data_IF_942201763992
#
_entry.id   IF_942201763992
#
_cell.length_a   1.000
_cell.length_b   1.000
_cell.length_c   1.000
_cell.angle_alpha   90.00
_cell.angle_beta   90.00
_cell.angle_gamma   90.00
#
_symmetry.space_group_name_H-M   'P 1'
#
loop_
_entity.id
_entity.type
_entity.pdbx_description
1 polymer ?
#
# COMPACT_ATOMS: atom_id res chain seq x y z
N UNK A 1 -32.29 -6.84 16.73
CA UNK A 1 -30.36 -7.31 16.55
C UNK A 1 -29.90 -6.78 15.05
N UNK A 2 -29.25 -5.62 15.03
CA UNK A 2 -28.52 -5.61 13.72
C UNK A 2 -27.45 -4.42 14.42
N UNK A 3 -26.01 -4.94 14.37
CA UNK A 3 -24.96 -3.84 14.82
C UNK A 3 -23.74 -4.90 14.30
N UNK A 4 -23.73 -5.35 13.57
CA UNK A 4 -22.63 -5.81 12.68
C UNK A 4 -22.53 -5.67 11.58
N UNK A 5 -22.19 -4.70 11.12
CA UNK A 5 -21.96 -4.06 9.68
C UNK A 5 -20.41 -2.97 10.06
N UNK A 6 -20.37 -1.77 10.64
CA UNK A 6 -19.71 -1.28 11.00
C UNK A 6 -18.11 -1.41 10.85
N UNK A 7 -17.75 -2.71 11.55
CA UNK A 7 -16.22 -3.06 12.18
C UNK A 7 -15.49 -4.33 10.42
N UNK A 8 -16.65 -4.45 9.96
CA UNK A 8 -16.12 -5.99 8.79
C UNK A 8 -15.51 -4.55 7.41
N UNK A 9 -16.26 -3.64 7.68
CA UNK A 9 -15.84 -2.70 6.61
C UNK A 9 -14.43 -1.96 6.41
N UNK A 10 -14.27 -1.88 7.80
CA UNK A 10 -13.49 -1.05 8.05
C UNK A 10 -12.08 -1.70 8.02
N UNK A 11 -12.10 -3.14 8.29
CA UNK A 11 -11.18 -4.61 7.82
C UNK A 11 -11.27 -4.41 6.46
N UNK A 12 -12.08 -4.32 5.91
CA UNK A 12 -12.31 -4.51 4.53
C UNK A 12 -11.44 -3.61 3.63
N UNK A 13 -11.82 -2.12 4.00
CA UNK A 13 -11.00 -0.94 3.30
C UNK A 13 -9.60 -1.17 3.69
N UNK A 14 -9.26 -1.36 5.08
CA UNK A 14 -8.11 -1.62 5.11
C UNK A 14 -7.30 -2.61 4.56
N UNK A 15 -7.88 -4.15 3.72
CA UNK A 15 -7.42 -5.06 3.33
C UNK A 15 -7.06 -4.40 1.86
N UNK A 16 -8.14 -3.97 1.06
CA UNK A 16 -8.31 -3.02 0.01
C UNK A 16 -7.17 -2.18 -0.33
N UNK A 17 -6.92 -1.06 0.61
CA UNK A 17 -5.87 -0.30 0.44
C UNK A 17 -4.89 -0.59 0.71
N UNK A 18 -4.73 -1.80 0.96
CA UNK A 18 -3.08 -2.61 1.15
C UNK A 18 -3.01 -3.28 0.03
N UNK A 19 -4.01 -3.69 -0.73
CA UNK A 19 -3.22 -4.75 -2.30
C UNK A 19 -3.89 -3.07 -3.27
N UNK A 20 -4.39 -2.40 -3.36
CA UNK A 20 -4.18 -1.05 -4.25
C UNK A 20 -2.91 -0.40 -4.02
N UNK A 21 -2.25 -0.32 -2.90
CA UNK A 21 -1.00 0.23 -2.87
C UNK A 21 0.29 -0.63 -3.29
N UNK A 22 0.12 -1.96 -2.77
CA UNK A 22 1.09 -2.92 -3.21
C UNK A 22 0.81 -2.87 -5.17
N UNK A 23 0.01 -2.99 -5.55
CA UNK A 23 -0.14 -3.09 -7.12
C UNK A 23 -0.01 -1.87 -7.61
N UNK A 24 0.31 -0.58 -7.00
CA UNK A 24 0.69 0.84 -7.12
C UNK A 24 2.06 0.65 -7.53
N UNK A 25 2.99 0.07 -6.35
CA UNK A 25 3.97 -0.35 -6.44
C UNK A 25 4.83 -1.03 -7.06
N UNK A 26 4.39 -2.24 -7.88
CA UNK A 26 4.75 -2.91 -8.37
C UNK A 26 4.43 -2.54 -9.97
N UNK A 27 3.70 -1.73 -10.14
CA UNK A 27 3.35 -0.84 -11.29
C UNK A 27 4.12 0.30 -12.07
N UNK A 28 4.35 0.83 -10.66
CA UNK A 28 5.65 2.06 -10.54
C UNK A 28 6.86 1.64 -10.83
N UNK A 29 7.30 0.81 -10.45
CA UNK A 29 8.62 0.24 -9.95
C UNK A 29 8.79 -0.26 -11.44
N UNK A 30 8.06 -1.15 -12.01
CA UNK A 30 7.73 -1.75 -13.77
C UNK A 30 8.07 -0.80 -14.45
N UNK A 31 7.26 0.77 -14.84
CA UNK A 31 7.41 1.57 -15.43
C UNK A 31 9.01 2.54 -15.10
N UNK A 32 9.20 2.81 -14.24
CA UNK A 32 10.43 3.21 -13.39
C UNK A 32 11.62 2.26 -14.34
N UNK A 33 11.56 1.39 -14.09
CA UNK A 33 12.29 0.46 -14.36
C UNK A 33 12.63 0.70 -16.35
N UNK A 34 11.82 0.49 -16.48
CA UNK A 34 11.37 0.47 -18.03
C UNK A 34 11.67 1.81 -19.12
N UNK A 35 11.06 2.98 -17.86
CA UNK A 35 11.73 4.41 -18.71
C UNK A 35 13.15 4.40 -18.73
N UNK A 36 13.83 4.58 -17.81
CA UNK A 36 15.57 4.47 -17.87
C UNK A 36 15.48 5.87 -16.92
N UNK A 37 14.50 6.80 -16.50
CA UNK A 37 14.37 8.04 -16.12
C UNK A 37 14.72 7.71 -14.95
N UNK A 38 15.58 9.09 -14.38
CA UNK A 38 16.07 9.24 -13.51
C UNK A 38 14.73 9.70 -12.27
N UNK A 39 13.70 10.05 -12.90
CA UNK A 39 12.29 10.54 -12.30
C UNK A 39 11.78 9.68 -11.95
N UNK A 40 11.66 8.71 -12.53
CA UNK A 40 11.31 7.10 -12.63
C UNK A 40 11.88 6.74 -11.12
N UNK A 41 13.47 6.45 -11.18
CA UNK A 41 13.77 5.94 -10.09
C UNK A 41 13.30 6.69 -8.69
N UNK A 42 13.96 7.95 -8.67
CA UNK A 42 13.42 9.00 -7.14
C UNK A 42 11.84 8.35 -6.90
N UNK A 43 11.34 8.33 -7.45
CA UNK A 43 9.84 7.95 -7.72
C UNK A 43 9.41 6.21 -6.97
N UNK A 44 10.09 5.78 -7.62
CA UNK A 44 10.39 4.14 -7.35
C UNK A 44 11.00 3.70 -6.06
N UNK A 45 11.69 4.58 -5.48
CA UNK A 45 12.43 4.52 -4.21
C UNK A 45 11.33 5.02 -3.05
N UNK A 46 11.04 6.15 -3.51
CA UNK A 46 9.71 7.00 -2.42
C UNK A 46 8.61 6.29 -2.47
N UNK A 47 7.97 5.67 -3.18
CA UNK A 47 7.13 4.86 -3.55
C UNK A 47 7.12 3.59 -2.45
N UNK A 48 8.72 2.93 -2.41
CA UNK A 48 9.01 1.67 -1.65
C UNK A 48 9.25 1.73 -0.30
N UNK A 49 9.76 3.17 -0.27
CA UNK A 49 9.63 3.52 1.57
C UNK A 49 8.29 3.43 2.03
N UNK A 50 7.30 4.29 1.07
CA UNK A 50 6.29 4.08 1.79
C UNK A 50 5.39 3.11 1.59
N UNK A 51 5.93 2.17 0.99
CA UNK A 51 5.26 0.79 1.13
C UNK A 51 5.53 0.63 1.97
N UNK A 52 6.72 0.29 2.66
CA UNK A 52 7.23 -0.37 3.77
C UNK A 52 6.58 0.72 5.00
N UNK A 53 6.65 1.41 5.07
CA UNK A 53 6.22 2.55 6.03
C UNK A 53 4.72 2.22 6.38
N UNK A 54 3.66 2.04 5.29
CA UNK A 54 2.69 1.83 5.50
C UNK A 54 2.13 -0.21 6.22
N UNK A 55 2.96 -0.50 5.38
CA UNK A 55 3.08 -2.09 6.05
C UNK A 55 3.28 -2.73 6.81
N UNK A 56 4.25 -1.73 7.79
CA UNK A 56 4.91 -1.89 8.74
C UNK A 56 3.66 -1.74 9.78
N UNK A 57 3.05 -1.24 9.85
CA UNK A 57 1.83 -1.15 11.67
C UNK A 57 1.01 -1.87 10.60
N UNK A 58 0.86 -2.55 9.24
CA UNK A 58 -0.26 -3.13 9.20
C UNK A 58 0.17 -4.83 9.92
N UNK A 59 1.71 -4.92 9.76
CA UNK A 59 2.02 -6.33 10.05
C UNK A 59 2.63 -6.70 11.68
N UNK A 60 2.92 -5.42 12.09
CA UNK A 60 3.19 -5.71 13.51
C UNK A 60 1.97 -5.54 14.68
N UNK A 61 0.86 -5.58 14.16
CA UNK A 61 -0.29 -5.83 14.58
C UNK A 61 -1.13 -4.80 16.31
N UNK A 62 -0.06 -3.73 15.79
CA UNK A 62 -0.27 -2.82 16.77
C UNK A 62 -1.70 -1.90 15.83
N UNK A 63 -2.56 -2.51 15.56
CA UNK A 63 -3.55 -1.52 15.67
C UNK A 63 -4.18 -1.43 17.41
N UNK A 64 -4.09 -0.35 17.98
CA UNK A 64 -4.51 -0.28 19.36
C UNK A 64 -5.56 1.26 18.84
#
# INVERSE_FOLDING_TARGET
MKKNDKTDRERKLHIWGWVLFLISAIFFTAISIKSGDILGLIGALLFLIACVVFLIPYFTGQQK
#
